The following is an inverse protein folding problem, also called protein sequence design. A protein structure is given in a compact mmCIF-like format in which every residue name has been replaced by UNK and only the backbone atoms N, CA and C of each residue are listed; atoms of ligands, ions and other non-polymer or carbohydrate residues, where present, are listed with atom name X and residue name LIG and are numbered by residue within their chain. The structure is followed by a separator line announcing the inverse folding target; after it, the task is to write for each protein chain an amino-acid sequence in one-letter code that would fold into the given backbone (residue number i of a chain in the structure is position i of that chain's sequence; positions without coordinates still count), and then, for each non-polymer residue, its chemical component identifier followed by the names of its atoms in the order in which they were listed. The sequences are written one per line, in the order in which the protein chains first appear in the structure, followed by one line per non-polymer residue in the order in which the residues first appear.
data_IF_019828380611
#
_entry.id   IF_019828380611
#
_cell.length_a   1.000
_cell.length_b   1.000
_cell.length_c   1.000
_cell.angle_alpha   90.00
_cell.angle_beta   90.00
_cell.angle_gamma   90.00
#
_symmetry.space_group_name_H-M   'P 1'
#
loop_
_entity.id
_entity.type
_entity.pdbx_description
1 polymer ?
#
# COMPACT_ATOMS: atom_id res chain seq x y z
N UNK A 1 -16.56 -3.43 -19.97
CA UNK A 1 -15.15 -3.48 -19.22
C UNK A 1 -14.76 -2.16 -18.19
N UNK A 2 -15.15 -2.55 -17.14
CA UNK A 2 -14.79 -1.20 -16.43
C UNK A 2 -13.26 -2.24 -15.65
N UNK A 3 -12.06 -1.65 -15.89
CA UNK A 3 -10.80 -2.07 -15.73
C UNK A 3 -10.77 -1.35 -14.27
N UNK A 4 -10.71 -2.07 -12.97
CA UNK A 4 -10.02 -1.91 -11.94
C UNK A 4 -9.16 -0.84 -11.95
N UNK A 5 -9.46 -0.29 -11.61
CA UNK A 5 -8.38 1.10 -11.46
C UNK A 5 -7.95 1.05 -9.45
N UNK A 6 -7.75 0.35 -8.71
CA UNK A 6 -7.40 -0.13 -7.75
C UNK A 6 -5.77 -0.40 -7.39
N UNK A 7 -5.44 -0.59 -8.47
CA UNK A 7 -3.91 -0.75 -8.20
C UNK A 7 -2.37 0.07 -8.67
N UNK A 8 -2.99 1.08 -8.66
CA UNK A 8 -2.28 2.23 -9.05
C UNK A 8 -1.70 2.93 -7.34
N UNK A 9 -0.29 2.74 -7.16
CA UNK A 9 0.12 3.48 -6.35
C UNK A 9 -0.33 5.12 -6.38
N UNK A 10 -1.10 5.76 -5.26
CA UNK A 10 -1.15 7.44 -5.11
C UNK A 10 0.05 7.73 -5.49
N UNK A 11 0.79 7.45 -6.48
CA UNK A 11 2.06 8.44 -6.97
C UNK A 11 1.30 9.69 -7.29
N UNK A 12 2.59 10.66 -6.26
CA UNK A 12 1.93 12.24 -5.91
C UNK A 12 1.69 12.55 -7.79
N UNK A 13 0.52 12.32 -7.81
CA UNK A 13 -0.02 12.94 -9.42
C UNK A 13 -0.08 14.65 -9.52
N UNK A 14 0.09 14.89 -10.15
CA UNK A 14 0.26 16.79 -10.34
C UNK A 14 -0.97 16.34 -10.85
N UNK A 15 -2.53 17.38 -10.42
CA UNK A 15 -3.30 17.47 -10.40
C UNK A 15 -3.32 18.62 -11.23
N UNK A 16 -4.41 18.75 -12.60
CA UNK A 16 -4.74 19.62 -13.26
C UNK A 16 -5.05 21.35 -12.67
N UNK A 17 -5.33 21.20 -11.42
CA UNK A 17 -5.75 22.89 -10.91
C UNK A 17 -4.25 23.20 -10.43
N UNK A 18 -3.09 22.45 -10.16
CA UNK A 18 -1.62 23.05 -10.17
C UNK A 18 -1.14 23.33 -10.79
N UNK A 19 -1.25 22.88 -12.07
CA UNK A 19 -0.72 22.81 -13.38
C UNK A 19 -1.54 24.44 -13.87
N UNK A 20 -2.72 24.61 -14.47
CA UNK A 20 -3.44 25.74 -14.51
C UNK A 20 -3.13 26.60 -13.69
N UNK A 21 -2.74 27.18 -11.97
CA UNK A 21 -2.33 28.00 -11.39
C UNK A 21 -1.11 28.07 -11.99
N UNK A 22 -0.09 27.65 -11.96
CA UNK A 22 1.24 27.81 -12.36
C UNK A 22 1.22 28.60 -13.82
N UNK A 23 0.34 27.93 -14.53
CA UNK A 23 0.37 28.47 -16.04
C UNK A 23 -0.50 29.82 -16.14
N UNK A 24 -0.95 30.66 -14.86
CA UNK A 24 -2.00 31.74 -15.07
C UNK A 24 -0.60 32.65 -14.29
N UNK A 25 0.11 32.09 -13.44
CA UNK A 25 1.03 33.00 -12.76
C UNK A 25 2.70 33.30 -13.96
N UNK A 26 2.47 32.29 -14.95
CA UNK A 26 3.83 32.28 -15.94
C UNK A 26 2.69 33.56 -17.27
N UNK A 27 1.42 33.56 -17.35
CA UNK A 27 0.82 34.63 -18.42
C UNK A 27 0.79 35.71 -18.12
N UNK A 28 0.20 35.96 -16.26
CA UNK A 28 0.81 37.30 -15.59
C UNK A 28 1.80 38.14 -15.99
N UNK A 29 3.37 36.83 -15.44
CA UNK A 29 4.20 37.72 -15.44
C UNK A 29 4.74 37.91 -17.05
N UNK A 30 4.64 36.97 -17.84
CA UNK A 30 4.94 36.81 -19.64
C UNK A 30 4.50 38.36 -20.20
N UNK A 31 3.32 38.24 -19.38
CA UNK A 31 2.16 39.62 -20.49
C UNK A 31 2.56 40.84 -19.55
N UNK A 32 3.04 41.03 -18.27
CA UNK A 32 3.30 42.56 -17.23
C UNK A 32 4.72 42.64 -18.23
N UNK A 33 5.39 41.76 -18.44
CA UNK A 33 6.66 42.20 -18.85
C UNK A 33 7.35 42.27 -20.01
N UNK A 34 6.26 42.00 -20.97
CA UNK A 34 6.20 42.37 -22.51
C UNK A 34 5.37 43.89 -22.30
N UNK A 35 4.62 44.48 -21.66
CA UNK A 35 4.25 45.40 -21.34
C UNK A 35 4.58 46.60 -20.94
N UNK A 36 6.03 45.95 -20.00
CA UNK A 36 6.71 47.33 -19.20
C UNK A 36 7.76 47.37 -20.05
N UNK A 37 8.62 46.15 -20.74
CA UNK A 37 9.43 46.24 -22.02
C UNK A 37 9.06 47.55 -23.20
N UNK A 38 7.92 47.47 -23.61
CA UNK A 38 7.40 48.12 -24.84
C UNK A 38 7.07 49.35 -23.98
N UNK A 39 5.87 49.94 -23.40
CA UNK A 39 5.74 51.07 -23.03
C UNK A 39 7.06 51.86 -21.87
N UNK A 40 7.39 51.30 -20.90
CA UNK A 40 8.47 51.95 -20.33
C UNK A 40 10.04 52.04 -20.77
N UNK A 41 10.09 50.90 -21.46
CA UNK A 41 12.01 50.65 -21.81
C UNK A 41 11.80 50.98 -23.38
N UNK A 42 10.47 51.15 -23.99
CA UNK A 42 10.69 51.49 -25.57
C UNK A 42 11.55 50.49 -26.50
N UNK A 43 11.84 49.22 -26.03
CA UNK A 43 12.43 48.14 -26.52
C UNK A 43 11.74 47.54 -27.81
N UNK A 44 12.12 48.00 -29.02
CA UNK A 44 11.83 47.15 -30.38
C UNK A 44 11.74 45.69 -30.15
N UNK A 45 10.80 45.01 -29.92
CA UNK A 45 10.51 43.74 -30.48
C UNK A 45 9.14 43.15 -31.17
N UNK A 46 9.23 42.11 -31.57
CA UNK A 46 7.93 41.93 -32.68
C UNK A 46 6.92 41.64 -31.57
N UNK A 47 6.42 42.91 -31.21
CA UNK A 47 5.32 42.87 -29.85
C UNK A 47 3.96 41.66 -30.51
N UNK A 48 3.62 41.80 -31.83
CA UNK A 48 3.15 41.11 -32.23
C UNK A 48 2.67 39.66 -32.25
N UNK A 49 4.00 38.95 -32.69
CA UNK A 49 4.34 37.80 -32.35
C UNK A 49 4.48 36.87 -31.07
N UNK A 50 4.76 37.52 -30.08
CA UNK A 50 5.24 37.87 -28.58
C UNK A 50 3.58 37.46 -28.18
N UNK A 51 2.26 38.39 -28.37
CA UNK A 51 1.55 38.55 -27.62
C UNK A 51 0.62 37.05 -28.21
N UNK A 52 0.59 36.62 -29.74
CA UNK A 52 0.40 35.47 -30.06
C UNK A 52 0.68 34.17 -28.93
N UNK A 53 1.78 34.30 -28.80
CA UNK A 53 2.00 33.13 -28.00
C UNK A 53 2.07 33.79 -26.15
N UNK A 54 1.74 34.63 -25.87
CA UNK A 54 0.72 34.50 -24.56
C UNK A 54 -0.46 34.33 -25.18
N UNK A 55 -1.10 34.45 -25.79
CA UNK A 55 -2.65 34.45 -26.24
C UNK A 55 -2.86 32.57 -26.26
N UNK A 56 -2.13 31.84 -26.99
CA UNK A 56 -1.97 30.55 -27.16
C UNK A 56 -2.12 29.77 -25.85
N UNK A 57 -1.11 30.39 -25.05
CA UNK A 57 -0.40 29.90 -23.67
C UNK A 57 -2.34 30.06 -22.69
N UNK A 58 -3.04 30.98 -23.08
CA UNK A 58 -4.07 31.52 -22.35
C UNK A 58 -5.02 30.68 -22.70
N UNK A 59 -5.25 30.66 -24.20
CA UNK A 59 -6.00 29.90 -24.83
C UNK A 59 -6.21 27.96 -24.31
N UNK A 60 -4.77 27.89 -24.43
CA UNK A 60 -4.98 26.06 -24.01
C UNK A 60 -4.82 26.17 -22.29
N UNK A 61 -4.84 27.31 -21.33
CA UNK A 61 -4.90 27.20 -20.12
C UNK A 61 -6.64 26.95 -19.81
N UNK A 62 -7.43 27.95 -20.53
CA UNK A 62 -8.80 28.06 -20.63
C UNK A 62 -9.75 26.84 -20.91
N UNK A 63 -9.04 26.23 -22.48
CA UNK A 63 -9.60 25.05 -22.66
C UNK A 63 -9.46 24.01 -21.73
N UNK A 64 -8.12 23.87 -21.11
CA UNK A 64 -8.11 22.47 -19.90
C UNK A 64 -8.75 22.90 -18.82
N UNK A 65 -9.33 24.17 -18.30
CA UNK A 65 -10.22 24.55 -17.51
C UNK A 65 -11.66 23.88 -17.89
N UNK A 66 -12.12 24.24 -18.84
CA UNK A 66 -12.98 24.01 -19.15
C UNK A 66 -13.45 22.01 -19.76
N UNK A 67 -12.52 21.80 -20.18
CA UNK A 67 -12.49 20.64 -21.08
C UNK A 67 -12.46 19.25 -19.81
N UNK A 68 -11.96 19.63 -18.68
CA UNK A 68 -11.81 18.52 -17.48
C UNK A 68 -11.79 19.18 -16.32
N UNK A 69 -12.35 18.25 -15.36
CA UNK A 69 -12.87 18.51 -13.80
C UNK A 69 -11.64 18.77 -12.89
N UNK A 70 -11.45 19.67 -12.62
CA UNK A 70 -10.42 20.36 -11.90
C UNK A 70 -9.76 19.33 -10.65
N UNK A 71 -10.29 18.32 -10.60
CA UNK A 71 -10.05 17.64 -9.73
C UNK A 71 -9.09 16.39 -10.09
N UNK A 72 -9.20 16.38 -11.85
CA UNK A 72 -8.21 15.40 -12.25
C UNK A 72 -7.03 15.37 -12.02
N UNK A 73 -6.78 13.92 -11.93
CA UNK A 73 -4.99 13.61 -11.78
C UNK A 73 -4.24 13.57 -13.57
N UNK A 74 -3.51 14.32 -13.51
CA UNK A 74 -2.77 14.03 -14.91
C UNK A 74 -1.72 12.82 -14.64
N UNK A 75 -1.53 12.07 -15.83
CA UNK A 75 -1.06 11.10 -15.93
C UNK A 75 0.32 11.97 -16.41
N UNK A 76 1.33 10.65 -16.53
CA UNK A 76 2.85 11.35 -17.15
C UNK A 76 3.43 11.59 -17.94
N UNK A 77 2.29 11.25 -19.20
CA UNK A 77 2.41 11.68 -20.40
C UNK A 77 1.83 12.70 -20.99
N UNK A 78 0.55 12.99 -19.95
CA UNK A 78 0.00 14.03 -20.15
C UNK A 78 1.03 15.29 -19.55
N UNK A 79 1.85 15.26 -18.12
CA UNK A 79 2.69 16.30 -17.56
C UNK A 79 3.68 16.22 -18.52
N UNK A 80 3.55 15.38 -19.26
CA UNK A 80 5.08 15.66 -20.07
C UNK A 80 4.63 16.41 -21.57
N UNK A 81 3.77 15.85 -22.05
CA UNK A 81 3.18 16.98 -22.92
C UNK A 81 3.09 18.34 -22.62
N UNK A 82 2.12 18.52 -21.59
CA UNK A 82 2.27 20.19 -21.28
C UNK A 82 2.99 20.89 -20.78
N UNK A 83 4.33 19.87 -20.51
CA UNK A 83 5.71 20.77 -19.78
C UNK A 83 6.73 20.99 -20.98
N UNK A 84 6.09 20.16 -22.23
CA UNK A 84 7.22 20.15 -23.65
C UNK A 84 6.33 21.31 -24.30
N UNK A 85 5.08 21.53 -24.10
CA UNK A 85 4.22 22.54 -24.83
C UNK A 85 4.53 23.81 -24.32
N UNK A 86 4.55 24.23 -22.95
CA UNK A 86 5.44 25.56 -21.81
C UNK A 86 7.09 25.67 -22.05
N UNK A 87 7.54 24.61 -22.29
CA UNK A 87 9.59 24.71 -22.64
C UNK A 87 9.29 25.64 -24.49
N UNK A 88 8.45 24.87 -25.63
CA UNK A 88 8.74 25.38 -26.60
C UNK A 88 7.99 26.56 -27.11
N UNK A 89 7.04 26.87 -25.98
CA UNK A 89 6.32 28.68 -25.93
C UNK A 89 7.01 29.33 -25.43
N UNK A 90 7.81 28.95 -24.39
CA UNK A 90 8.75 30.04 -23.69
C UNK A 90 10.39 30.29 -24.13
N UNK A 91 10.73 29.04 -25.36
CA UNK A 91 11.98 29.13 -25.93
C UNK A 91 11.82 30.24 -27.08
N UNK A 92 10.28 29.84 -27.57
CA UNK A 92 10.06 30.68 -29.02
C UNK A 92 10.26 32.37 -28.23
N UNK A 93 9.02 32.21 -27.30
CA UNK A 93 9.47 34.06 -26.94
C UNK A 93 10.51 34.78 -26.33
N UNK A 94 11.80 33.54 -25.55
CA UNK A 94 12.96 34.28 -25.65
C UNK A 94 13.71 34.73 -26.90
N UNK A 95 13.52 33.57 -27.80
CA UNK A 95 13.77 33.83 -29.53
C UNK A 95 13.57 35.08 -29.65
N UNK A 96 12.19 35.55 -29.35
CA UNK A 96 11.65 36.56 -30.34
C UNK A 96 12.38 38.42 -29.66
N UNK A 97 12.45 37.77 -27.68
CA UNK A 97 12.87 39.12 -27.73
C UNK A 97 14.14 39.09 -26.92
N UNK A 98 15.33 38.70 -27.90
CA UNK A 98 16.82 39.15 -27.48
C UNK A 98 17.54 37.49 -27.07
N UNK A 99 17.20 36.50 -26.89
CA UNK A 99 18.01 35.24 -26.45
C UNK A 99 18.51 35.55 -25.26
N UNK A 100 19.70 35.15 -25.24
CA UNK A 100 20.21 35.31 -23.61
C UNK A 100 20.58 36.69 -23.21
N UNK A 101 20.09 37.99 -23.97
CA UNK A 101 20.52 39.14 -23.64
C UNK A 101 19.28 39.51 -22.85
N UNK A 102 18.04 38.06 -22.92
CA UNK A 102 16.63 38.65 -21.84
C UNK A 102 16.92 37.80 -20.48
N UNK A 103 16.70 38.57 -19.79
CA UNK A 103 16.72 37.86 -18.40
C UNK A 103 16.01 37.05 -17.92
N UNK A 104 15.07 36.99 -18.50
CA UNK A 104 13.56 36.29 -18.63
C UNK A 104 14.34 34.82 -18.95
N UNK A 105 15.00 34.13 -19.55
CA UNK A 105 15.72 32.60 -20.22
C UNK A 105 15.98 32.10 -18.73
N UNK A 106 15.87 32.78 -17.39
CA UNK A 106 15.80 32.02 -16.17
C UNK A 106 14.65 31.20 -15.57
N UNK A 107 13.79 31.86 -16.57
CA UNK A 107 12.31 31.44 -16.22
C UNK A 107 12.01 29.71 -16.69
N UNK A 108 13.01 29.47 -17.38
CA UNK A 108 13.21 27.68 -18.08
C UNK A 108 13.27 26.92 -17.10
N UNK A 109 13.55 27.30 -15.97
CA UNK A 109 14.06 26.29 -15.05
C UNK A 109 13.00 25.52 -14.20
N UNK A 110 11.44 26.74 -14.46
CA UNK A 110 10.35 26.40 -13.69
C UNK A 110 9.77 24.79 -14.31
N UNK A 111 9.90 24.64 -15.61
CA UNK A 111 9.04 23.96 -16.04
C UNK A 111 9.91 22.44 -15.77
N UNK A 112 11.17 22.54 -15.60
CA UNK A 112 12.62 21.52 -15.17
C UNK A 112 11.98 21.24 -13.74
N UNK A 113 12.25 22.29 -13.01
CA UNK A 113 11.82 21.66 -11.10
C UNK A 113 10.88 20.82 -11.51
N UNK A 114 9.25 20.97 -12.09
CA UNK A 114 8.29 20.51 -11.48
C UNK A 114 8.45 19.18 -12.81
N UNK A 115 8.99 19.39 -14.12
CA UNK A 115 9.16 17.86 -14.45
C UNK A 115 10.17 16.70 -13.58
N UNK A 116 11.32 17.08 -12.94
CA UNK A 116 11.95 16.70 -11.86
C UNK A 116 11.03 16.02 -10.54
N UNK A 117 10.35 16.91 -10.54
CA UNK A 117 9.37 16.92 -9.06
C UNK A 117 8.23 15.64 -9.60
N UNK A 118 7.36 15.68 -10.39
CA UNK A 118 6.69 15.61 -10.62
C UNK A 118 6.71 13.63 -11.49
N UNK A 119 7.59 13.96 -12.55
CA UNK A 119 8.00 12.68 -13.54
C UNK A 119 8.93 11.70 -13.15
N UNK A 120 8.69 10.83 -13.42
CA UNK A 120 9.79 9.23 -13.56
C UNK A 120 11.38 9.91 -14.15
N UNK A 121 11.92 9.33 -13.48
CA UNK A 121 13.41 9.68 -14.11
C UNK A 121 13.73 9.75 -15.24
N UNK A 122 13.03 9.09 -16.29
CA UNK A 122 13.18 9.02 -17.71
C UNK A 122 12.85 9.90 -18.67
N UNK A 123 11.51 10.42 -18.00
CA UNK A 123 10.93 12.05 -18.84
C UNK A 123 10.95 12.92 -18.19
N UNK A 124 12.32 13.10 -16.93
CA UNK A 124 12.60 14.18 -16.75
C UNK A 124 14.03 14.49 -17.04
N UNK A 125 14.75 13.14 -17.59
CA UNK A 125 16.08 13.53 -18.32
C UNK A 125 15.79 13.75 -19.74
N UNK A 126 14.50 13.40 -20.38
CA UNK A 126 14.30 13.66 -21.39
C UNK A 126 13.87 15.38 -21.81
N UNK A 127 12.85 15.57 -20.57
CA UNK A 127 12.76 17.57 -20.33
C UNK A 127 14.14 17.89 -20.29
N UNK A 128 14.78 17.73 -19.34
CA UNK A 128 16.49 18.03 -19.84
C UNK A 128 17.24 18.30 -20.64
N UNK A 129 16.93 17.10 -20.92
CA UNK A 129 18.10 17.12 -22.53
C UNK A 129 17.29 18.00 -23.99
N UNK A 130 15.61 18.13 -24.03
CA UNK A 130 15.11 19.26 -25.10
C UNK A 130 15.44 20.55 -24.19
N UNK A 131 15.34 20.71 -22.94
CA UNK A 131 15.19 22.24 -22.41
C UNK A 131 17.06 22.60 -23.22
N UNK A 132 18.16 21.75 -22.57
CA UNK A 132 19.63 21.64 -23.12
C UNK A 132 19.80 22.23 -24.56
N UNK A 133 19.01 21.24 -25.51
CA UNK A 133 19.52 21.22 -26.66
C UNK A 133 18.78 22.85 -27.33
N UNK A 134 17.84 22.96 -26.61
CA UNK A 134 16.75 24.51 -27.20
C UNK A 134 17.36 25.23 -26.52
N UNK A 135 17.90 25.50 -25.74
CA UNK A 135 19.05 26.96 -24.71
C UNK A 135 20.39 26.47 -25.60
N UNK A 136 20.66 25.67 -25.74
CA UNK A 136 22.31 25.79 -27.14
C UNK A 136 21.81 26.14 -28.45
N UNK A 137 20.66 25.80 -29.13
CA UNK A 137 20.34 26.83 -29.94
C UNK A 137 19.82 27.72 -30.24
N UNK A 138 18.90 28.67 -28.76
CA UNK A 138 18.90 30.07 -28.41
C UNK A 138 20.63 30.72 -28.76
N UNK A 139 21.66 30.20 -28.72
CA UNK A 139 23.02 30.60 -28.48
C UNK A 139 23.36 30.95 -29.63
N UNK A 140 23.06 30.56 -30.99
CA UNK A 140 23.05 30.66 -31.90
C UNK A 140 22.39 31.10 -32.97
N UNK A 141 21.20 31.54 -32.46
CA UNK A 141 19.75 31.41 -33.22
C UNK A 141 19.12 32.57 -32.23
N UNK A 142 18.58 33.70 -32.45
CA UNK A 142 17.68 34.76 -31.80
C UNK A 142 17.74 35.87 -32.34
N UNK A 143 16.60 36.72 -32.35
CA UNK A 143 16.15 38.11 -32.54
C UNK A 143 16.99 39.19 -32.02
N UNK A 144 18.06 39.95 -32.24
CA UNK A 144 18.56 40.91 -31.33
C UNK A 144 17.22 42.24 -31.60
N UNK A 145 17.65 42.72 -30.06
CA UNK A 145 16.52 43.57 -29.92
C UNK A 145 17.72 45.00 -30.09
N UNK A 146 16.41 45.87 -30.59
CA UNK A 146 17.25 47.64 -30.95
C UNK A 146 16.39 48.27 -29.54
N UNK A 147 17.21 49.19 -29.21
CA UNK A 147 16.60 50.55 -28.84
C UNK A 147 17.17 51.84 -28.89
N UNK A 148 16.14 52.85 -29.75
CA UNK A 148 16.57 53.96 -29.73
C UNK A 148 16.84 55.04 -28.95
N UNK A 149 15.82 54.62 -27.88
CA UNK A 149 15.88 55.45 -26.14
C UNK A 149 17.38 55.53 -25.89
N UNK A 150 17.90 54.37 -25.72
CA UNK A 150 19.26 54.17 -25.10
C UNK A 150 20.62 53.75 -25.75
N UNK A 151 21.57 55.18 -25.68
CA UNK A 151 23.02 54.70 -26.83
C UNK A 151 23.43 53.17 -26.28
N UNK A 152 22.70 52.40 -26.84
CA UNK A 152 23.28 50.80 -26.64
C UNK A 152 24.78 50.90 -27.53
N UNK A 153 25.57 51.82 -28.12
CA UNK A 153 26.56 51.45 -28.80
C UNK A 153 27.56 51.45 -28.08
N UNK A 154 27.36 50.99 -27.00
CA UNK A 154 28.26 50.74 -25.77
C UNK A 154 28.26 49.54 -24.96
N UNK A 155 27.56 48.74 -24.83
CA UNK A 155 27.13 47.49 -24.56
C UNK A 155 26.76 46.61 -24.98
N UNK A 156 26.60 46.10 -25.67
CA UNK A 156 26.37 44.66 -26.68
C UNK A 156 27.50 43.85 -25.97
N UNK A 157 26.33 42.57 -24.97
CA UNK A 157 27.04 41.64 -24.13
C UNK A 157 27.86 41.37 -25.18
N UNK A 158 28.98 41.06 -24.72
CA UNK A 158 30.51 40.46 -25.83
C UNK A 158 29.90 38.92 -25.57
N UNK A 159 30.38 38.23 -26.39
CA UNK A 159 30.11 36.76 -26.98
C UNK A 159 30.61 35.97 -26.10
N UNK A 160 31.85 36.64 -24.91
CA UNK A 160 31.97 35.51 -23.98
C UNK A 160 31.22 36.02 -22.59
N UNK A 161 30.15 37.31 -22.89
CA UNK A 161 29.55 36.92 -21.78
C UNK A 161 28.20 36.60 -21.91
N UNK A 162 27.66 36.24 -23.26
CA UNK A 162 26.33 35.23 -23.66
C UNK A 162 26.73 33.81 -23.18
N UNK A 163 27.77 33.55 -23.75
CA UNK A 163 28.68 31.85 -23.30
C UNK A 163 28.65 31.85 -22.04
N UNK A 164 29.06 32.81 -20.76
CA UNK A 164 29.05 32.60 -19.47
C UNK A 164 27.57 32.10 -19.29
N UNK A 165 26.72 33.25 -19.72
CA UNK A 165 25.57 32.83 -19.24
C UNK A 165 24.90 32.00 -19.36
N UNK A 166 24.98 30.92 -20.72
CA UNK A 166 24.57 30.06 -21.38
C UNK A 166 25.15 28.47 -20.48
N UNK A 167 26.48 28.54 -20.43
CA UNK A 167 27.10 27.83 -19.52
C UNK A 167 26.57 27.61 -17.87
N UNK A 168 26.32 29.04 -17.31
CA UNK A 168 26.19 28.83 -15.83
C UNK A 168 24.68 28.35 -15.97
N UNK A 169 23.59 28.69 -16.32
CA UNK A 169 22.49 28.15 -16.91
C UNK A 169 22.12 26.89 -17.06
N UNK A 170 22.95 25.94 -18.02
CA UNK A 170 22.87 24.61 -18.07
C UNK A 170 23.46 24.01 -16.50
N UNK A 171 24.38 24.40 -16.04
CA UNK A 171 25.07 24.04 -14.75
C UNK A 171 23.71 24.05 -14.05
N UNK A 172 23.66 24.68 -14.15
CA UNK A 172 22.34 25.24 -12.51
C UNK A 172 20.91 24.41 -13.22
N UNK A 173 20.34 24.00 -14.33
CA UNK A 173 19.67 23.26 -15.06
C UNK A 173 19.78 22.22 -14.80
N UNK A 174 20.93 21.42 -14.89
CA UNK A 174 21.54 20.14 -14.41
C UNK A 174 21.53 19.62 -12.84
N UNK A 175 21.95 20.19 -12.10
CA UNK A 175 22.06 20.52 -10.29
C UNK A 175 20.77 20.58 -9.66
N UNK A 176 20.24 21.92 -10.38
CA UNK A 176 18.59 22.11 -10.07
C UNK A 176 18.04 20.93 -10.02
N UNK A 177 17.57 20.17 -11.79
CA UNK A 177 17.10 19.15 -11.91
C UNK A 177 17.23 17.61 -10.83
N UNK A 178 18.70 17.25 -10.61
CA UNK A 178 19.64 16.28 -10.32
C UNK A 178 18.99 16.03 -8.54
N UNK A 179 18.94 17.61 -7.71
CA UNK A 179 18.37 17.66 -6.87
C UNK A 179 16.96 17.95 -6.48
N UNK A 180 16.40 18.10 -7.22
CA UNK A 180 14.77 18.66 -7.25
C UNK A 180 14.72 16.53 -7.11
N UNK A 181 14.95 16.26 -8.23
CA UNK A 181 14.58 14.48 -8.54
C UNK A 181 14.88 13.67 -7.48
N UNK A 182 16.30 14.21 -6.77
CA UNK A 182 16.29 13.35 -5.32
C UNK A 182 15.71 13.89 -4.08
N UNK A 183 15.30 15.37 -4.10
CA UNK A 183 14.61 15.05 -2.98
C UNK A 183 12.90 14.88 -2.93
N UNK A 184 12.70 14.46 -4.37
CA UNK A 184 11.29 14.35 -4.51
C UNK A 184 11.46 12.34 -3.75
N UNK A 185 12.21 11.86 -4.80
CA UNK A 185 12.33 10.74 -4.42
C UNK A 185 12.36 10.27 -3.03
N UNK A 186 13.20 10.99 -2.44
CA UNK A 186 13.30 10.86 -0.78
C UNK A 186 11.77 10.87 -0.07
N UNK A 187 11.34 11.91 -0.66
CA UNK A 187 9.95 12.37 -0.03
C UNK A 187 8.97 11.33 -0.39
N UNK A 188 8.87 10.46 -1.34
CA UNK A 188 7.87 9.67 -1.86
C UNK A 188 8.29 8.32 -1.06
N UNK A 189 9.86 8.08 -1.04
CA UNK A 189 9.92 6.75 -0.15
C UNK A 189 9.50 7.27 1.33
N UNK A 190 10.07 8.39 2.05
CA UNK A 190 9.73 8.54 3.22
C UNK A 190 7.97 8.51 3.71
N UNK A 191 7.13 8.70 2.62
CA UNK A 191 5.73 9.02 2.74
C UNK A 191 5.61 7.58 2.70
N UNK A 192 5.43 6.62 1.60
CA UNK A 192 5.25 5.39 1.55
C UNK A 192 5.50 4.45 2.95
N UNK A 193 6.80 4.46 3.36
CA UNK A 193 6.88 4.05 4.72
C UNK A 193 6.03 4.51 6.03
N UNK A 194 5.94 6.14 5.96
CA UNK A 194 4.89 6.37 6.78
C UNK A 194 3.37 6.02 6.88
N UNK A 195 3.41 5.84 4.99
CA UNK A 195 1.56 4.98 4.94
C UNK A 195 1.49 3.86 5.42
N UNK A 196 2.54 2.85 5.64
CA UNK A 196 2.83 1.33 5.44
C UNK A 196 2.75 1.04 7.51
N UNK A 197 3.39 2.13 8.07
CA UNK A 197 3.24 2.03 9.27
C UNK A 197 1.76 2.63 9.59
N UNK A 198 1.45 3.62 9.11
CA UNK A 198 -0.34 4.11 10.13
C UNK A 198 -0.99 2.06 9.35
N UNK A 199 -0.90 2.01 8.04
CA UNK A 199 -1.90 0.63 7.88
C UNK A 199 -1.47 -0.54 8.86
N UNK A 200 -0.13 -0.84 9.34
CA UNK A 200 0.12 -1.36 10.05
C UNK A 200 -0.88 -1.16 12.04
N UNK A 201 -0.49 0.22 12.25
CA UNK A 201 -0.85 0.68 13.43
C UNK A 201 -2.60 0.32 13.37
N UNK A 202 -3.15 0.97 12.38
CA UNK A 202 -4.84 0.96 12.07
C UNK A 202 -5.10 -0.98 12.73
N UNK A 203 -4.39 -1.96 11.70
CA UNK A 203 -4.40 -3.09 11.83
C UNK A 203 -4.27 -3.78 13.18
N UNK A 204 -3.43 -3.39 13.95
CA UNK A 204 -3.12 -3.47 15.50
C UNK A 204 -4.36 -2.87 16.18
N UNK A 205 -4.53 -1.92 15.87
CA UNK A 205 -5.60 -1.14 16.95
C UNK A 205 -7.21 -1.50 16.71
N UNK A 206 -7.36 -2.39 15.63
CA UNK A 206 -8.63 -3.39 15.44
C UNK A 206 -8.39 -4.96 15.72
N UNK A 207 -7.36 -5.54 16.01
CA UNK A 207 -7.46 -6.65 16.49
C UNK A 207 -7.40 -6.66 18.11
N UNK A 208 -6.80 -5.53 18.76
CA UNK A 208 -6.43 -4.80 19.96
C UNK A 208 -8.09 -4.69 20.31
N UNK A 209 -8.98 -4.17 19.73
CA UNK A 209 -10.24 -3.40 20.06
C UNK A 209 -11.25 -4.88 20.11
N UNK A 210 -11.26 -6.18 19.10
CA UNK A 210 -11.32 -7.39 18.88
C UNK A 210 -11.32 -8.19 19.88
N UNK A 211 -10.22 -8.08 20.68
CA UNK A 211 -10.30 -8.80 21.89
C UNK A 211 -10.25 -8.17 22.75
N UNK A 212 -10.65 -6.96 23.32
CA UNK A 212 -11.00 -6.93 24.51
C UNK A 212 -12.74 -6.77 24.28
N UNK A 213 -13.34 -6.72 23.31
CA UNK A 213 -14.70 -7.00 22.93
C UNK A 213 -14.80 -8.52 23.36
N UNK A 214 -14.31 -9.38 22.87
CA UNK A 214 -14.37 -10.71 22.92
C UNK A 214 -13.78 -11.08 24.51
N UNK A 215 -12.92 -10.77 25.41
CA UNK A 215 -12.90 -11.41 26.65
C UNK A 215 -14.09 -10.47 27.21
N UNK A 216 -14.82 -9.11 26.97
CA UNK A 216 -15.93 -8.73 28.17
C UNK A 216 -17.11 -9.88 27.40
N UNK A 217 -17.32 -10.06 26.21
CA UNK A 217 -18.20 -10.53 25.58
C UNK A 217 -18.15 -12.05 26.29
N UNK A 218 -17.06 -12.62 26.41
CA UNK A 218 -17.38 -14.47 27.21
C UNK A 218 -17.50 -14.00 28.91
N UNK A 219 -17.04 -12.97 29.55
CA UNK A 219 -17.21 -12.80 30.54
C UNK A 219 -18.76 -13.01 31.14
N UNK A 220 -19.11 -11.61 30.13
CA UNK A 220 -20.89 -11.43 30.54
C UNK A 220 -21.67 -12.61 29.93
N UNK A 221 -20.88 -13.51 28.91
CA UNK A 221 -21.84 -14.96 28.65
C UNK A 221 -21.69 -15.86 29.47
N UNK A 222 -20.47 -16.16 30.33
CA UNK A 222 -20.14 -17.16 30.91
C UNK A 222 -21.08 -17.26 31.76
N UNK A 223 -21.42 -16.16 32.79
CA UNK A 223 -22.59 -15.88 34.10
C UNK A 223 -23.81 -16.81 33.70
N UNK A 224 -24.87 -15.93 32.58
CA UNK A 224 -25.94 -16.73 32.38
C UNK A 224 -26.25 -17.91 32.01
N UNK A 225 -24.97 -18.55 31.02
CA UNK A 225 -25.03 -20.06 30.54
C UNK A 225 -24.77 -20.54 31.43
N UNK A 226 -23.49 -20.45 33.04
CA UNK A 226 -23.07 -21.45 34.07
C UNK A 226 -25.12 -21.33 34.73
N UNK A 227 -25.67 -20.68 34.78
CA UNK A 227 -27.08 -20.32 35.57
C UNK A 227 -27.95 -21.45 34.87
N UNK A 228 -28.11 -21.18 33.67
CA UNK A 228 -28.89 -21.98 32.73
C UNK A 228 -28.46 -23.60 32.24
N UNK A 229 -26.95 -23.66 32.63
CA UNK A 229 -26.53 -25.06 33.06
C UNK A 229 -27.10 -25.48 34.51
N UNK A 230 -26.97 -24.82 35.26
CA UNK A 230 -26.88 -25.22 36.42
C UNK A 230 -28.50 -26.32 36.97
N UNK A 231 -29.61 -24.75 36.23
CA UNK A 231 -31.01 -24.99 36.34
C UNK A 231 -31.44 -26.52 35.63
N UNK A 232 -31.15 -26.35 34.53
CA UNK A 232 -31.52 -27.93 33.21
C UNK A 232 -31.00 -29.05 33.65
N UNK A 233 -29.78 -28.93 34.90
CA UNK A 233 -29.37 -30.07 35.12
C UNK A 233 -29.90 -30.82 36.55
N UNK A 234 -30.44 -29.49 37.47
CA UNK A 234 -31.09 -29.74 38.48
C UNK A 234 -32.78 -30.30 38.09
N UNK A 235 -33.19 -29.86 37.00
CA UNK A 235 -34.37 -30.06 36.26
C UNK A 235 -34.58 -31.58 35.93
N UNK A 236 -33.04 -31.89 35.25
CA UNK A 236 -32.70 -32.97 34.54
C UNK A 236 -33.33 -34.50 35.90
N UNK A 237 -32.41 -34.09 37.01
CA UNK A 237 -32.29 -34.84 38.00
C UNK A 237 -33.63 -35.23 38.81
N UNK A 238 -34.48 -34.22 39.12
CA UNK A 238 -35.87 -33.90 39.38
C UNK A 238 -36.85 -34.74 38.53
N UNK A 239 -36.54 -34.77 37.17
CA UNK A 239 -37.60 -35.43 35.93
C UNK A 239 -37.58 -37.27 35.76
N UNK A 240 -38.49 -37.51 35.98
CA UNK A 240 -38.90 -39.43 35.66
C UNK A 240 -38.36 -39.49 33.88
N UNK A 241 -37.26 -40.06 33.72
CA UNK A 241 -37.03 -40.82 32.01
C UNK A 241 -38.26 -40.50 31.21
N UNK A 242 -39.66 -41.03 31.92
CA UNK A 242 -40.59 -41.28 30.64
C UNK A 242 -41.76 -39.93 30.81
N UNK A 243 -40.96 -38.68 31.02
CA UNK A 243 -41.66 -37.65 30.80
C UNK A 243 -41.33 -37.32 29.32
N UNK A 244 -42.30 -36.10 29.16
CA UNK A 244 -42.36 -35.60 27.73
C UNK A 244 -41.23 -34.71 27.18
N UNK A 245 -40.66 -34.02 28.36
CA UNK A 245 -40.20 -33.39 28.78
C UNK A 245 -38.59 -33.59 28.81
N UNK A 246 -38.19 -34.86 29.30
CA UNK A 246 -36.75 -34.97 29.58
C UNK A 246 -35.84 -35.19 28.31
N UNK A 247 -36.71 -35.01 26.77
CA UNK A 247 -35.46 -34.75 25.57
C UNK A 247 -34.80 -33.44 25.10
N UNK A 248 -36.21 -32.71 25.95
CA UNK A 248 -36.16 -31.50 25.39
C UNK A 248 -34.88 -30.37 26.82
N UNK A 249 -35.01 -31.36 27.78
CA UNK A 249 -34.07 -30.55 28.49
C UNK A 249 -32.52 -31.07 28.79
N UNK A 250 -32.50 -32.41 27.91
CA UNK A 250 -31.12 -32.80 27.36
C UNK A 250 -31.08 -32.34 26.14
N UNK A 251 -31.76 -31.99 25.56
CA UNK A 251 -31.20 -30.77 24.20
C UNK A 251 -30.43 -29.33 24.64
N UNK A 252 -31.29 -28.98 25.77
CA UNK A 252 -30.90 -27.62 25.84
C UNK A 252 -29.97 -27.86 27.41
N UNK A 253 -29.50 -29.12 27.58
CA UNK A 253 -27.92 -28.82 28.30
C UNK A 253 -26.79 -29.42 27.54
N UNK A 254 -27.53 -29.93 26.35
CA UNK A 254 -26.27 -30.03 25.24
C UNK A 254 -26.15 -28.80 24.42
N UNK A 255 -26.64 -27.89 24.40
CA UNK A 255 -26.78 -26.43 23.29
C UNK A 255 -26.14 -25.84 24.70
N UNK A 256 -26.01 -25.63 25.69
CA UNK A 256 -25.66 -24.61 27.23
C UNK A 256 -23.74 -25.14 26.94
N UNK A 257 -23.59 -26.90 26.83
CA UNK A 257 -22.60 -27.19 27.36
C UNK A 257 -22.04 -26.38 25.97
N UNK A 258 -22.25 -26.58 24.54
CA UNK A 258 -21.82 -26.14 23.39
C UNK A 258 -21.70 -24.79 23.49
N UNK A 259 -22.42 -24.35 23.65
CA UNK A 259 -22.10 -22.30 24.05
C UNK A 259 -20.98 -21.89 24.76
N UNK A 260 -20.46 -22.94 25.67
CA UNK A 260 -19.65 -22.64 26.96
C UNK A 260 -18.77 -23.32 26.10
N UNK A 261 -18.69 -24.45 25.71
CA UNK A 261 -17.18 -24.58 24.62
C UNK A 261 -17.17 -23.92 24.07
N UNK A 262 -17.78 -23.64 23.16
CA UNK A 262 -17.17 -21.67 21.88
C UNK A 262 -16.58 -20.52 23.32
N UNK A 263 -17.32 -20.45 24.04
CA UNK A 263 -16.83 -19.08 24.67
C UNK A 263 -15.52 -19.32 25.46
N UNK A 264 -15.40 -20.76 25.68
CA UNK A 264 -13.59 -21.47 26.39
C UNK A 264 -13.04 -21.50 25.14
N UNK A 265 -13.20 -21.61 24.40
CA UNK A 265 -12.32 -21.68 22.67
C UNK A 265 -11.59 -20.12 22.38
N UNK A 266 -12.98 -19.32 22.12
CA UNK A 266 -12.76 -17.89 22.30
C UNK A 266 -12.34 -17.57 23.31
N UNK A 267 -11.73 -17.56 24.55
CA UNK A 267 -11.10 -17.09 25.77
C UNK A 267 -9.29 -17.80 25.85
N UNK A 268 -9.39 -18.99 25.79
CA UNK A 268 -8.23 -19.72 25.23
C UNK A 268 -7.32 -18.66 24.03
N UNK A 269 -7.63 -18.44 22.59
CA UNK A 269 -7.14 -17.48 21.85
C UNK A 269 -6.54 -16.08 22.53
N UNK A 270 -7.72 -15.38 23.96
CA UNK A 270 -7.22 -14.11 24.23
C UNK A 270 -5.97 -14.30 25.57
N UNK A 271 -5.93 -15.16 26.19
CA UNK A 271 -5.16 -14.97 27.00
C UNK A 271 -3.73 -16.57 27.53
N UNK A 272 -2.72 -16.01 26.48
CA UNK A 272 -1.10 -16.31 27.30
C UNK A 272 -0.95 -15.19 27.85
N UNK A 273 -1.34 -14.64 29.19
CA UNK A 273 -0.59 -14.31 30.00
C UNK A 273 -0.99 -14.52 31.30
N UNK A 274 0.09 -15.11 31.71
CA UNK A 274 0.29 -15.88 33.55
C UNK A 274 0.04 -17.23 33.61
N UNK A 275 1.63 -17.24 33.37
CA UNK A 275 2.14 -18.46 33.76
C UNK A 275 3.56 -18.75 33.34
N UNK A 276 4.75 -18.80 34.65
CA UNK A 276 5.84 -18.52 34.61
C UNK A 276 6.53 -19.97 34.38
N UNK A 277 5.93 -20.41 33.75
CA UNK A 277 6.48 -22.10 33.41
C UNK A 277 6.65 -22.41 31.63
N UNK A 278 7.07 -21.17 31.24
CA UNK A 278 7.27 -21.00 29.65
C UNK A 278 8.50 -21.40 29.14
N UNK A 279 9.38 -21.53 30.19
CA UNK A 279 10.49 -21.40 29.62
C UNK A 279 11.68 -23.00 29.71
N UNK A 280 10.56 -23.96 28.99
CA UNK A 280 11.00 -25.26 28.59
C UNK A 280 11.08 -25.64 27.27
N UNK A 281 12.07 -25.95 26.13
CA UNK A 281 12.83 -26.06 24.70
C UNK A 281 11.83 -27.13 24.62
N UNK A 282 10.98 -27.37 23.70
CA UNK A 282 10.39 -28.23 22.92
C UNK A 282 10.92 -28.55 20.95
N UNK A 283 10.79 -29.75 21.04
CA UNK A 283 10.68 -30.46 19.62
C UNK A 283 9.33 -30.43 18.90
N UNK A 284 9.57 -29.75 17.75
CA UNK A 284 8.01 -29.33 16.91
C UNK A 284 7.32 -31.06 16.62
N UNK A 285 8.12 -31.79 16.58
CA UNK A 285 7.84 -33.61 16.69
C UNK A 285 6.62 -33.53 18.14
N UNK A 286 7.07 -33.56 19.08
CA UNK A 286 6.42 -33.64 20.13
C UNK A 286 5.44 -32.44 20.03
N UNK A 287 5.55 -31.56 20.20
CA UNK A 287 4.02 -30.40 20.22
C UNK A 287 3.12 -31.19 19.03
N UNK A 288 3.20 -30.82 18.01
CA UNK A 288 2.47 -31.82 17.05
C UNK A 288 1.99 -33.23 17.36
N UNK A 289 2.42 -34.13 18.41
CA UNK A 289 1.63 -34.85 18.91
C UNK A 289 0.90 -34.87 20.10
N UNK A 290 1.69 -33.94 20.84
CA UNK A 290 0.46 -33.63 22.42
C UNK A 290 -0.72 -32.55 21.21
N UNK A 291 -0.69 -32.04 20.31
CA UNK A 291 -1.88 -31.47 20.20
C UNK A 291 -2.50 -32.34 19.15
N UNK A 292 -2.28 -33.46 18.44
CA UNK A 292 -2.96 -34.29 17.82
C UNK A 292 -3.35 -35.53 18.61
N UNK A 293 -3.19 -35.85 20.67
CA UNK A 293 -3.51 -36.79 21.43
C UNK A 293 -5.05 -36.07 21.59
N UNK A 294 -5.42 -35.45 21.37
CA UNK A 294 -6.74 -34.35 21.53
C UNK A 294 -8.15 -34.86 19.99
N UNK A 295 -7.32 -35.29 18.98
CA UNK A 295 -8.47 -36.14 18.14
C UNK A 295 -8.03 -37.68 18.03
N UNK A 296 -7.46 -38.17 19.20
CA UNK A 296 -7.32 -39.81 18.63
C UNK A 296 -8.61 -40.24 18.50
N UNK A 297 -9.91 -40.02 18.67
CA UNK A 297 -11.04 -40.64 18.71
C UNK A 297 -11.46 -40.32 17.17
N UNK A 298 -10.77 -39.75 16.22
CA UNK A 298 -11.23 -39.05 14.80
C UNK A 298 -11.05 -40.20 13.87
N UNK A 299 -12.35 -40.61 13.06
CA UNK A 299 -11.42 -41.42 12.52
C UNK A 299 -11.00 -40.91 10.83
N UNK A 300 -9.82 -40.29 10.87
CA UNK A 300 -9.40 -39.19 9.60
C UNK A 300 -7.81 -40.17 9.85
N UNK A 301 -7.25 -40.62 9.10
CA UNK A 301 -6.22 -41.04 8.70
C UNK A 301 -4.73 -39.68 8.92
N UNK A 302 -4.11 -40.01 10.18
CA UNK A 302 -2.67 -38.72 10.44
C UNK A 302 -1.29 -39.72 10.06
N UNK A 303 -0.92 -38.67 8.54
CA UNK A 303 0.39 -39.24 8.72
C UNK A 303 1.70 -38.04 8.56
N UNK A 304 2.48 -38.23 9.74
CA UNK A 304 3.57 -37.07 9.79
C UNK A 304 4.84 -37.86 9.71
N UNK A 305 5.43 -37.07 8.53
CA UNK A 305 6.76 -36.70 7.35
C UNK A 305 7.64 -35.81 7.91
N UNK A 306 9.03 -36.54 8.83
CA UNK A 306 10.00 -35.10 9.28
C UNK A 306 11.35 -35.44 8.49
N UNK A 307 11.86 -34.48 8.55
CA UNK A 307 13.13 -34.70 8.31
C UNK A 307 14.52 -35.24 8.96
N UNK A 308 15.17 -35.86 8.41
CA UNK A 308 15.90 -36.99 9.59
C UNK A 308 16.34 -36.20 10.70
N UNK A 309 16.85 -34.75 10.33
CA UNK A 309 17.49 -33.88 11.33
C UNK A 309 16.26 -33.54 12.67
N UNK A 310 15.45 -33.84 12.51
CA UNK A 310 14.10 -33.84 13.59
C UNK A 310 14.70 -34.91 14.77
N UNK A 311 15.05 -36.10 14.26
CA UNK A 311 15.08 -37.11 15.11
C UNK A 311 16.90 -37.67 15.25
N UNK A 312 17.86 -37.06 14.36
CA UNK A 312 18.78 -36.64 15.26
C UNK A 312 19.15 -35.44 16.19
N UNK A 313 18.99 -34.58 15.58
CA UNK A 313 19.31 -33.46 16.50
C UNK A 313 17.86 -32.71 16.90
N UNK A 314 17.76 -32.68 18.24
CA UNK A 314 16.96 -32.04 19.09
C UNK A 314 16.66 -30.65 18.81
N UNK A 315 16.17 -30.29 17.16
CA UNK A 315 15.73 -28.94 17.07
C UNK A 315 14.52 -28.43 18.32
N UNK A 316 15.37 -27.51 19.29
CA UNK A 316 14.22 -27.28 20.11
C UNK A 316 14.12 -25.98 19.65
N UNK A 317 12.68 -25.07 20.24
CA UNK A 317 12.17 -23.75 20.31
C UNK A 317 11.76 -23.61 20.81
N UNK A 318 11.96 -22.13 21.97
CA UNK A 318 11.09 -21.63 22.92
C UNK A 318 9.11 -21.71 22.35
N UNK A 319 9.19 -22.59 23.69
CA UNK A 319 7.73 -22.84 23.83
C UNK A 319 6.31 -21.45 24.34
N UNK A 320 6.54 -21.07 22.82
CA UNK A 320 6.12 -19.69 22.59
C UNK A 320 4.16 -19.70 22.15
N UNK A 321 3.50 -19.58 23.20
CA UNK A 321 2.11 -19.91 23.16
C UNK A 321 1.28 -19.56 21.91
N UNK A 322 1.84 -18.61 21.19
CA UNK A 322 1.25 -17.61 19.96
C UNK A 322 1.55 -18.88 18.76
N UNK A 323 2.77 -19.91 18.83
CA UNK A 323 2.99 -20.62 17.73
C UNK A 323 2.61 -21.84 18.02
N UNK A 324 1.87 -22.53 19.37
CA UNK A 324 1.02 -23.59 20.19
C UNK A 324 -0.61 -23.39 19.73
N UNK A 325 -0.63 -22.10 20.12
CA UNK A 325 -2.47 -21.84 19.68
C UNK A 325 -2.49 -21.65 17.68
N UNK A 326 -1.35 -21.31 17.29
CA UNK A 326 -1.56 -20.89 16.19
C UNK A 326 -1.46 -22.33 15.39
N UNK A 327 -0.62 -23.09 15.89
CA UNK A 327 -0.44 -24.99 15.02
C UNK A 327 -1.65 -25.42 15.00
N UNK A 328 -2.44 -25.39 16.70
CA UNK A 328 -3.70 -25.86 17.29
C UNK A 328 -4.88 -25.62 16.36
N UNK A 329 -4.68 -24.35 15.83
CA UNK A 329 -6.20 -23.70 15.15
C UNK A 329 -6.20 -24.07 14.00
N UNK A 330 -4.78 -24.22 13.14
CA UNK A 330 -4.68 -24.90 11.50
C UNK A 330 -4.96 -26.14 11.66
N UNK A 331 -4.32 -27.20 12.70
CA UNK A 331 -4.77 -28.04 12.81
C UNK A 331 -6.40 -28.70 12.88
N UNK A 332 -7.08 -27.98 13.55
CA UNK A 332 -8.52 -28.00 14.35
C UNK A 332 -9.14 -27.80 12.88
N UNK A 333 -8.47 -26.47 12.07
CA UNK A 333 -9.16 -26.49 11.03
C UNK A 333 -9.10 -28.06 9.72
N UNK A 334 -7.81 -28.30 9.73
CA UNK A 334 -7.59 -29.44 8.70
C UNK A 334 -8.69 -30.95 9.08
N UNK A 335 -8.51 -31.11 10.57
CA UNK A 335 -9.98 -32.38 10.65
C UNK A 335 -11.25 -31.80 10.51
N UNK A 336 -11.49 -30.39 10.41
CA UNK A 336 -12.97 -29.81 10.70
C UNK A 336 -13.02 -30.11 9.05
N UNK A 337 -12.05 -30.02 7.92
CA UNK A 337 -12.15 -30.15 6.43
C UNK A 337 -11.70 -31.61 5.44
N UNK A 338 -11.21 -32.25 6.08
CA UNK A 338 -10.39 -33.46 6.07
C UNK A 338 -11.66 -34.14 5.76
N UNK A 339 -11.21 -35.12 4.64
CA UNK A 339 -12.16 -35.99 4.13
C UNK A 339 -11.86 -37.33 4.76
N UNK A 340 -10.99 -37.96 4.88
CA UNK A 340 -10.03 -39.50 5.22
C UNK A 340 -9.02 -38.89 5.63
N UNK A 341 -7.81 -38.05 5.18
CA UNK A 341 -6.19 -37.81 5.73
C UNK A 341 -5.69 -36.46 5.75
N UNK A 342 -5.18 -36.30 7.22
CA UNK A 342 -4.32 -35.37 6.83
C UNK A 342 -2.88 -35.94 6.78
N UNK A 343 -2.08 -34.95 5.89
CA UNK A 343 -0.24 -35.32 6.13
C UNK A 343 0.24 -34.00 7.08
N UNK A 344 1.61 -34.29 8.07
CA UNK A 344 2.20 -32.93 8.27
C UNK A 344 3.47 -33.26 8.09
N UNK A 345 4.02 -32.71 7.09
CA UNK A 345 5.40 -32.70 6.62
C UNK A 345 6.45 -31.44 7.76
N UNK A 346 7.25 -31.79 8.65
CA UNK A 346 8.14 -31.01 8.95
C UNK A 346 9.57 -31.32 8.25
N UNK A 347 9.67 -30.06 7.35
CA UNK A 347 10.96 -29.28 6.74
C UNK A 347 12.00 -28.64 7.83
N UNK A 348 13.58 -29.03 7.18
CA UNK A 348 14.35 -27.78 7.87
C UNK A 348 15.44 -27.49 6.93
N UNK A 349 15.40 -25.87 7.10
CA UNK A 349 16.20 -25.14 5.93
C UNK A 349 17.28 -24.78 6.81
N UNK A 350 18.57 -24.01 6.52
CA UNK A 350 19.23 -23.40 7.29
C UNK A 350 18.41 -22.09 8.28
N UNK A 351 17.77 -21.24 7.53
CA UNK A 351 16.92 -20.75 7.95
C UNK A 351 15.70 -20.47 8.74
N UNK A 352 14.90 -21.59 8.47
CA UNK A 352 13.50 -21.68 8.69
C UNK A 352 13.28 -23.48 8.84
N UNK A 353 12.35 -23.59 10.27
CA UNK A 353 11.65 -24.62 10.10
C UNK A 353 10.36 -24.52 9.10
N UNK A 354 9.57 -25.58 8.24
CA UNK A 354 8.52 -25.53 8.05
C UNK A 354 7.45 -26.53 8.32
N UNK A 355 6.12 -25.98 8.68
CA UNK A 355 5.71 -27.17 9.21
C UNK A 355 4.18 -27.01 7.89
N UNK A 356 4.26 -28.30 7.50
CA UNK A 356 3.24 -28.33 6.03
C UNK A 356 1.82 -28.73 6.59
N UNK A 357 0.74 -28.51 6.61
CA UNK A 357 -0.54 -29.14 7.19
C UNK A 357 -1.28 -29.52 5.92
N UNK A 358 -1.55 -30.71 5.48
CA UNK A 358 -2.41 -30.77 4.16
C UNK A 358 -3.32 -32.02 4.17
N UNK A 359 -4.70 -30.78 4.28
CA UNK A 359 -5.52 -31.87 4.15
C UNK A 359 -6.02 -32.65 2.66
N UNK A 360 -7.19 -33.30 2.55
CA UNK A 360 -7.96 -33.91 1.29
C UNK A 360 -9.27 -33.59 1.11
N UNK A 361 -9.53 -32.05 1.39
CA UNK A 361 -10.92 -31.58 2.21
C UNK A 361 -11.10 -30.62 0.42
N UNK A 362 -11.80 -29.99 0.15
CA UNK A 362 -12.86 -29.23 -0.90
C UNK A 362 -11.86 -28.47 -1.11
N UNK A 363 -10.21 -27.64 -0.49
CA UNK A 363 -9.92 -26.68 -0.34
C UNK A 363 -10.60 -25.27 -0.94
N UNK A 364 -9.98 -24.09 -0.73
CA UNK A 364 -10.64 -23.05 -0.78
C UNK A 364 -10.92 -22.69 -2.27
N UNK A 365 -12.37 -21.73 -2.64
CA UNK A 365 -12.66 -21.39 -3.85
C UNK A 365 -11.84 -20.37 -3.67
N UNK A 366 -11.65 -20.17 -5.41
CA UNK A 366 -10.83 -18.50 -5.67
C UNK A 366 -11.96 -17.05 -5.39
N UNK A 367 -12.56 -17.16 -5.09
CA UNK A 367 -13.13 -16.13 -4.16
C UNK A 367 -12.63 -15.77 -2.76
N UNK A 368 -12.70 -17.29 -1.89
CA UNK A 368 -12.09 -16.83 -0.71
C UNK A 368 -11.37 -16.94 -0.32
N UNK A 369 -9.90 -17.62 -1.14
CA UNK A 369 -8.71 -17.56 -1.36
C UNK A 369 -7.97 -16.29 -1.17
N UNK A 370 -8.32 -15.15 -1.78
CA UNK A 370 -7.72 -13.87 -1.51
C UNK A 370 -7.69 -13.34 -0.35
N UNK A 371 -8.82 -13.66 0.46
CA UNK A 371 -9.47 -13.32 1.52
C UNK A 371 -9.16 -14.28 2.99
N UNK A 372 -8.66 -15.26 2.79
CA UNK A 372 -7.59 -15.86 3.82
C UNK A 372 -7.14 -15.13 5.00
N UNK A 373 -7.06 -15.91 6.10
CA UNK A 373 -6.50 -14.96 7.38
C UNK A 373 -7.07 -13.36 7.42
N UNK A 374 -8.25 -13.11 6.87
CA UNK A 374 -8.71 -11.83 7.65
C UNK A 374 -10.25 -12.36 7.89
N UNK A 375 -10.58 -11.68 9.60
CA UNK A 375 -11.31 -12.03 10.26
C UNK A 375 -13.33 -12.07 9.75
N UNK A 376 -13.80 -13.33 9.87
CA UNK A 376 -15.28 -13.50 10.01
C UNK A 376 -15.32 -14.15 8.30
N UNK A 377 -13.79 -14.67 7.75
CA UNK A 377 -13.77 -15.43 6.50
C UNK A 377 -14.60 -16.54 6.25
N UNK A 378 -15.47 -17.48 5.80
CA UNK A 378 -16.65 -18.38 5.89
C UNK A 378 -16.31 -18.73 4.50
N UNK A 379 -16.07 -20.17 4.15
CA UNK A 379 -16.23 -20.84 3.15
C UNK A 379 -17.84 -20.85 2.30
N UNK A 380 -18.87 -20.73 2.83
CA UNK A 380 -20.24 -20.56 2.36
C UNK A 380 -21.05 -20.54 3.49
N UNK A 381 -22.34 -19.77 3.22
CA UNK A 381 -23.69 -19.50 3.66
C UNK A 381 -24.64 -21.08 3.93
N UNK A 382 -23.87 -21.91 3.92
CA UNK A 382 -24.15 -23.83 4.22
C UNK A 382 -24.22 -23.65 5.70
N UNK A 383 -25.03 -23.82 5.92
CA UNK A 383 -25.90 -24.18 7.56
C UNK A 383 -25.33 -24.76 8.40
N UNK A 384 -24.62 -25.88 7.71
CA UNK A 384 -23.76 -26.68 8.46
C UNK A 384 -22.02 -26.22 8.77
N UNK A 385 -22.00 -24.68 8.29
CA UNK A 385 -20.49 -24.40 8.90
C UNK A 385 -20.64 -23.91 10.34
N UNK A 386 -20.51 -24.06 10.95
CA UNK A 386 -20.50 -23.87 12.37
C UNK A 386 -19.46 -23.02 13.31
N UNK A 387 -18.41 -22.64 12.50
CA UNK A 387 -17.03 -21.95 12.88
C UNK A 387 -17.24 -20.16 12.92
N UNK A 388 -17.00 -19.15 13.30
CA UNK A 388 -16.93 -18.03 13.74
C UNK A 388 -15.90 -17.60 12.55
N UNK A 389 -15.41 -18.19 11.73
CA UNK A 389 -14.41 -17.57 10.86
C UNK A 389 -13.12 -16.93 11.48
N UNK A 390 -12.53 -17.23 12.48
CA UNK A 390 -11.76 -16.24 13.27
C UNK A 390 -10.21 -17.38 13.38
N UNK A 391 -10.20 -18.29 13.21
CA UNK A 391 -9.20 -19.27 13.69
C UNK A 391 -7.72 -19.11 12.45
N UNK A 392 -8.29 -18.96 11.33
CA UNK A 392 -6.74 -18.77 10.70
C UNK A 392 -6.25 -17.25 10.71
N UNK A 393 -7.43 -16.00 10.90
CA UNK A 393 -6.74 -14.64 11.20
C UNK A 393 -6.44 -14.42 12.38
N UNK A 394 -6.80 -15.49 13.60
CA UNK A 394 -6.18 -15.41 14.98
C UNK A 394 -4.78 -15.91 14.50
N UNK A 395 -4.41 -17.34 13.64
CA UNK A 395 -3.28 -17.73 13.80
C UNK A 395 -2.58 -16.56 13.39
N UNK A 396 -2.64 -15.86 11.66
CA UNK A 396 -2.19 -15.21 10.70
C UNK A 396 -0.97 -14.54 11.93
N UNK A 397 -2.09 -13.65 12.82
CA UNK A 397 -2.07 -12.65 13.90
C UNK A 397 -0.81 -13.01 14.88
N UNK A 398 -1.35 -14.39 15.33
CA UNK A 398 -0.25 -14.45 16.53
C UNK A 398 1.00 -14.40 15.39
N UNK A 399 1.26 -15.46 14.74
CA UNK A 399 2.60 -15.93 14.30
C UNK A 399 3.28 -14.70 13.15
N UNK A 400 3.19 -13.44 12.92
CA UNK A 400 2.98 -12.48 12.52
C UNK A 400 4.12 -11.89 14.05
N UNK A 401 3.54 -12.28 15.23
CA UNK A 401 3.93 -11.69 16.31
C UNK A 401 5.41 -12.52 16.78
N UNK A 402 5.53 -13.58 16.52
CA UNK A 402 6.57 -14.64 16.70
C UNK A 402 7.47 -14.86 15.51
N UNK A 403 7.91 -13.63 14.31
CA UNK A 403 8.82 -13.83 13.38
C UNK A 403 8.35 -15.37 12.53
N UNK A 404 7.24 -15.21 12.59
CA UNK A 404 6.82 -16.33 11.73
C UNK A 404 5.50 -15.90 10.72
N UNK A 405 5.64 -17.64 9.66
CA UNK A 405 4.75 -16.89 8.53
C UNK A 405 3.68 -17.63 8.31
N UNK A 406 2.85 -17.38 8.09
CA UNK A 406 1.92 -18.56 7.46
C UNK A 406 1.32 -18.29 5.86
N UNK A 407 1.60 -19.32 5.04
CA UNK A 407 1.20 -19.62 4.04
C UNK A 407 -0.31 -20.55 3.39
N UNK A 408 -0.79 -20.01 2.80
CA UNK A 408 -2.03 -20.86 2.21
C UNK A 408 -2.22 -21.22 1.24
N UNK A 409 -2.13 -22.32 0.58
CA UNK A 409 -2.06 -23.29 -0.58
C UNK A 409 -3.65 -23.99 -0.61
N UNK A 410 -3.38 -24.28 -2.21
CA UNK A 410 -4.82 -25.12 -2.43
C UNK A 410 -3.92 -26.12 -3.48
N UNK A 411 -4.43 -27.70 -2.81
CA UNK A 411 -3.56 -28.53 -3.80
C UNK A 411 -4.59 -28.69 -4.97
N UNK A 412 -3.93 -28.62 -6.13
CA UNK A 412 -4.76 -28.92 -7.44
C UNK A 412 -4.99 -30.05 -7.63
N UNK A 413 -6.17 -30.22 -8.62
CA UNK A 413 -6.71 -31.56 -7.93
C UNK A 413 -6.25 -32.64 -9.08
N UNK A 414 -5.51 -33.77 -8.44
CA UNK A 414 -4.93 -34.52 -9.10
C UNK A 414 -6.05 -35.48 -10.22
#
# INVERSE_FOLDING_TARGET
MIKNNLDRPENISLRLRTLIFFNWIAIIGQSLTIIIAYFFFQIEFSIEKSSVLVLLLVFLNVFLYFSYPITKSLDFNEITIYLLFDILQLIFLIYLTGGFTNPFCMLILVPIVISSTYLDLKRAILICFISITALTFLLFFYMPISSDSINYNSNSFSEFEIFSIWASLIITLIFISAYCFRTASETRKARDALRETQLALSNEEKVSALMSLTAAAVHELGTPLSTISIISKEMIEDTEQKNENYDDLLLIQTQVKRCADILKRLRNSNFVKDSDEFFNEFTFTSLISEILENYSNEKIEIEINADQIFYDNNISSSRTPEVIQSLSNIIDNAFKYAKNKIIINLKYTEKFIIVEIIDDGKGFSSEIFSLLGEPYVRRSLDKEDKGLGLGLFISKNLLSKSSSKIEFLNNEPN
#
